data_IF_014297119584
#
_entry.id   IF_014297119584
#
_cell.length_a   1.000
_cell.length_b   1.000
_cell.length_c   1.000
_cell.angle_alpha   90.00
_cell.angle_beta   90.00
_cell.angle_gamma   90.00
#
_symmetry.space_group_name_H-M   'P 1'
#
loop_
_entity.id
_entity.type
_entity.pdbx_description
1 polymer ?
#
# COMPACT_ATOMS: atom_id res chain seq x y z
N UNK A 1 7.53 4.89 43.38
CA UNK A 1 7.59 6.36 43.32
C UNK A 1 9.00 6.82 43.21
N UNK A 2 8.64 8.26 42.38
CA UNK A 2 9.26 8.14 41.12
C UNK A 2 10.19 8.72 40.48
N UNK A 3 10.56 7.63 39.32
CA UNK A 3 11.68 8.51 38.30
C UNK A 3 11.22 8.86 36.76
N UNK A 4 11.12 9.97 36.72
CA UNK A 4 10.22 10.41 35.48
C UNK A 4 10.62 9.96 33.93
N UNK A 5 10.09 9.24 33.54
CA UNK A 5 10.44 9.55 32.01
C UNK A 5 8.72 8.83 31.19
N UNK A 6 8.20 9.78 30.96
CA UNK A 6 6.95 9.04 30.18
C UNK A 6 6.45 9.92 28.76
N UNK A 7 7.13 9.55 27.87
CA UNK A 7 7.26 10.57 26.40
C UNK A 7 5.89 10.44 26.56
N UNK A 8 5.34 11.54 25.80
CA UNK A 8 3.95 12.17 25.13
C UNK A 8 3.48 11.02 24.49
N UNK A 9 2.84 9.84 24.71
CA UNK A 9 1.64 9.23 23.77
C UNK A 9 0.39 10.05 23.49
N UNK A 10 0.47 10.96 22.41
CA UNK A 10 -0.43 12.23 22.07
C UNK A 10 -1.69 11.08 21.57
N UNK A 11 -2.58 10.97 22.49
CA UNK A 11 -4.22 9.98 22.29
C UNK A 11 -4.76 10.96 21.40
N UNK A 12 -4.84 10.01 20.05
CA UNK A 12 -5.64 9.95 19.16
C UNK A 12 -7.12 10.68 19.92
N UNK A 13 -7.62 11.86 18.90
CA UNK A 13 -9.18 12.11 19.54
C UNK A 13 -10.25 10.73 19.10
N UNK A 14 -11.40 11.08 20.49
CA UNK A 14 -12.09 10.27 20.21
C UNK A 14 -13.12 10.05 19.23
N UNK A 15 -13.36 11.07 18.32
CA UNK A 15 -13.64 11.20 16.70
C UNK A 15 -12.88 11.34 15.73
N UNK A 16 -11.74 10.46 15.90
CA UNK A 16 -10.89 10.28 14.94
C UNK A 16 -11.28 9.29 13.99
N UNK A 17 -11.52 9.17 13.05
CA UNK A 17 -11.63 7.58 12.11
C UNK A 17 -11.04 6.27 12.87
N UNK A 18 -10.14 6.26 13.09
CA UNK A 18 -9.40 5.26 13.56
C UNK A 18 -9.84 4.80 14.74
N UNK A 19 -10.68 5.58 15.91
CA UNK A 19 -11.30 5.01 16.61
C UNK A 19 -12.88 4.37 16.52
N UNK A 20 -13.58 4.09 15.33
CA UNK A 20 -14.34 3.75 15.06
C UNK A 20 -13.92 2.21 14.11
N UNK A 21 -14.83 1.19 14.39
CA UNK A 21 -15.10 0.29 13.85
C UNK A 21 -16.42 -0.01 12.12
N UNK A 22 -14.97 0.06 11.55
CA UNK A 22 -15.99 0.34 10.17
C UNK A 22 -16.48 -0.93 9.32
N UNK A 23 -17.57 -1.47 10.30
CA UNK A 23 -18.24 -3.02 9.43
C UNK A 23 -19.31 -2.43 8.40
N UNK A 24 -19.71 -0.77 8.95
CA UNK A 24 -20.77 -0.49 7.90
C UNK A 24 -20.44 0.47 6.88
N UNK A 25 -19.52 0.83 6.68
CA UNK A 25 -18.54 1.80 5.66
C UNK A 25 -17.55 1.16 5.11
N UNK A 26 -16.73 -0.10 5.40
CA UNK A 26 -15.71 -0.53 5.09
C UNK A 26 -15.87 -1.81 4.14
N UNK A 27 -15.20 -2.62 3.11
CA UNK A 27 -15.44 -4.10 2.44
C UNK A 27 -16.74 -4.67 2.44
N UNK A 28 -17.48 -3.95 2.39
CA UNK A 28 -18.49 -4.45 1.75
C UNK A 28 -19.15 -5.42 0.61
N UNK A 29 -19.73 -6.50 0.61
CA UNK A 29 -19.75 -7.40 -0.26
C UNK A 29 -20.27 -6.72 -1.94
N UNK A 30 -21.01 -6.37 -2.00
CA UNK A 30 -21.77 -5.12 -2.85
C UNK A 30 -20.52 -4.35 -3.79
N UNK A 31 -19.48 -4.33 -3.15
CA UNK A 31 -18.33 -3.48 -3.59
C UNK A 31 -17.27 -4.32 -4.89
N UNK A 32 -17.38 -5.86 -4.47
CA UNK A 32 -16.95 -6.55 -5.70
C UNK A 32 -17.32 -7.42 -6.65
N UNK A 33 -18.87 -6.95 -6.47
CA UNK A 33 -20.74 -7.14 -7.49
C UNK A 33 -20.25 -5.52 -8.54
N UNK A 34 -19.60 -4.34 -8.20
CA UNK A 34 -19.35 -3.56 -8.80
C UNK A 34 -18.25 -3.85 -9.90
N UNK A 35 -17.25 -4.35 -8.94
CA UNK A 35 -15.58 -4.70 -9.78
C UNK A 35 -16.15 -5.55 -10.73
N UNK A 36 -16.82 -6.70 -10.28
CA UNK A 36 -17.52 -7.69 -11.48
C UNK A 36 -17.78 -7.34 -12.57
N UNK A 37 -18.88 -6.12 -12.37
CA UNK A 37 -19.33 -5.48 -13.71
C UNK A 37 -18.61 -4.60 -14.76
N UNK A 38 -17.60 -4.25 -14.09
CA UNK A 38 -16.39 -3.20 -14.60
C UNK A 38 -15.35 -4.47 -15.06
N UNK A 39 -15.26 -6.03 -15.19
CA UNK A 39 -14.92 -6.28 -15.50
C UNK A 39 -15.09 -7.03 -16.67
N UNK A 40 -16.42 -7.23 -16.81
CA UNK A 40 -17.77 -8.00 -17.69
C UNK A 40 -17.44 -6.50 -18.75
N UNK A 41 -17.18 -5.44 -18.29
CA UNK A 41 -17.26 -4.38 -19.61
C UNK A 41 -16.31 -4.29 -20.35
N UNK A 42 -15.45 -4.19 -19.61
CA UNK A 42 -13.85 -4.44 -20.41
C UNK A 42 -13.39 -5.47 -21.40
N UNK A 43 -13.79 -7.09 -20.87
CA UNK A 43 -13.76 -7.85 -21.39
C UNK A 43 -14.84 -8.13 -22.89
N UNK A 44 -15.93 -7.37 -22.65
CA UNK A 44 -16.54 -7.45 -24.16
C UNK A 44 -15.86 -6.27 -24.96
N UNK A 45 -15.97 -4.95 -23.93
CA UNK A 45 -14.94 -4.15 -25.26
C UNK A 45 -13.35 -4.94 -25.75
N UNK A 46 -12.81 -5.81 -25.59
CA UNK A 46 -11.37 -6.20 -25.51
C UNK A 46 -11.47 -7.33 -26.60
N UNK A 47 -12.73 -7.74 -27.28
CA UNK A 47 -12.84 -8.67 -27.79
C UNK A 47 -12.26 -8.52 -29.53
N UNK A 48 -11.93 -7.64 -29.83
CA UNK A 48 -11.33 -6.94 -31.08
C UNK A 48 -10.04 -6.53 -30.73
N UNK A 49 -8.80 -6.00 -29.33
CA UNK A 49 -8.45 -5.29 -29.34
C UNK A 49 -7.46 -6.02 -28.04
N UNK A 50 -6.22 -5.64 -27.36
CA UNK A 50 -5.38 -5.86 -26.64
C UNK A 50 -6.27 -6.05 -25.22
N UNK A 51 -6.05 -7.02 -24.24
CA UNK A 51 -6.41 -7.37 -22.79
C UNK A 51 -6.70 -5.52 -22.23
N UNK A 52 -7.21 -5.76 -21.19
CA UNK A 52 -7.32 -4.27 -21.11
C UNK A 52 -7.41 -5.04 -18.98
N UNK A 53 -6.56 -4.04 -18.41
CA UNK A 53 -6.08 -4.70 -17.18
C UNK A 53 -7.09 -3.71 -16.21
N UNK A 54 -7.47 -4.65 -14.78
CA UNK A 54 -7.73 -3.35 -13.51
C UNK A 54 -7.18 -3.63 -12.79
N UNK A 55 -6.33 -2.69 -12.09
CA UNK A 55 -5.23 -2.74 -11.28
C UNK A 55 -6.31 -2.33 -9.73
N UNK A 56 -6.27 -3.01 -8.77
CA UNK A 56 -7.40 -2.57 -7.66
C UNK A 56 -6.11 -2.22 -6.37
N UNK A 57 -6.31 -1.01 -5.86
CA UNK A 57 -6.17 -0.61 -4.74
C UNK A 57 -7.18 -0.53 -3.55
N UNK A 58 -6.67 -1.73 -2.75
CA UNK A 58 -7.91 -1.69 -1.16
C UNK A 58 -7.32 -2.53 -0.36
N UNK A 59 -7.76 -1.98 1.16
CA UNK A 59 -6.90 -2.45 2.19
C UNK A 59 -8.19 -3.76 2.76
N UNK A 60 -7.71 -4.83 1.92
CA UNK A 60 -9.23 -5.70 2.54
C UNK A 60 -8.70 -7.69 1.65
N UNK A 61 -9.19 -8.39 1.97
CA UNK A 61 -8.88 -9.82 1.31
C UNK A 61 -8.29 -9.23 -0.32
N UNK A 62 -7.27 -9.40 -0.73
CA UNK A 62 -6.78 -10.02 -1.94
C UNK A 62 -7.05 -10.84 -3.00
N UNK A 63 -7.47 -12.41 -2.79
CA UNK A 63 -8.38 -13.08 -2.80
C UNK A 63 -9.43 -13.27 -3.98
N UNK A 64 -10.45 -12.30 -3.13
CA UNK A 64 -11.60 -11.84 -3.05
C UNK A 64 -11.59 -10.80 -4.28
N UNK A 65 -10.35 -9.78 -4.61
CA UNK A 65 -9.79 -9.04 -5.49
C UNK A 65 -9.67 -9.43 -6.91
N UNK A 66 -8.77 -10.55 -6.62
CA UNK A 66 -8.85 -11.14 -8.01
C UNK A 66 -10.05 -12.32 -8.54
N UNK A 67 -10.73 -12.67 -7.61
CA UNK A 67 -12.13 -13.51 -7.86
C UNK A 67 -12.97 -12.71 -8.60
N UNK A 68 -13.12 -11.41 -8.26
CA UNK A 68 -14.17 -10.55 -8.47
C UNK A 68 -13.69 -9.67 -10.07
N UNK A 69 -12.38 -9.81 -10.58
CA UNK A 69 -12.24 -9.25 -11.77
C UNK A 69 -10.54 -8.11 -11.93
N UNK A 70 -10.34 -7.79 -10.76
CA UNK A 70 -9.04 -7.18 -10.70
C UNK A 70 -7.93 -8.35 -11.17
N UNK A 71 -6.95 -7.67 -11.78
CA UNK A 71 -5.93 -8.46 -12.53
C UNK A 71 -4.98 -8.40 -12.00
N UNK A 72 -4.54 -7.07 -11.00
CA UNK A 72 -3.54 -6.70 -9.81
C UNK A 72 -4.31 -6.15 -8.88
N UNK A 73 -4.81 -6.98 -7.88
CA UNK A 73 -5.05 -6.12 -6.64
C UNK A 73 -3.27 -6.04 -5.76
N UNK A 74 -3.07 -4.64 -5.68
CA UNK A 74 -2.03 -4.34 -5.05
C UNK A 74 -1.49 -4.77 -3.66
N UNK A 75 -0.51 -5.72 -3.69
CA UNK A 75 0.55 -5.62 -2.78
C UNK A 75 1.39 -4.55 -1.78
N UNK A 76 0.80 -4.07 -0.32
CA UNK A 76 1.64 -3.30 0.12
C UNK A 76 2.36 -3.87 1.39
N UNK A 77 2.56 -4.87 1.07
CA UNK A 77 3.59 -5.56 2.01
C UNK A 77 4.63 -4.91 2.34
N UNK A 78 5.50 -4.19 1.41
CA UNK A 78 6.89 -3.64 1.41
C UNK A 78 7.05 -2.05 1.93
N UNK A 79 5.64 -1.73 2.11
CA UNK A 79 4.93 -0.17 2.27
C UNK A 79 4.46 -0.42 4.25
N UNK A 80 3.68 -1.17 4.53
CA UNK A 80 3.03 -1.72 5.20
C UNK A 80 3.97 -2.34 6.56
N UNK A 81 4.52 -3.59 5.81
CA UNK A 81 4.76 -4.37 6.92
C UNK A 81 6.29 -4.75 6.84
N UNK A 82 6.89 -3.62 6.45
CA UNK A 82 8.63 -4.14 6.30
C UNK A 82 9.05 -2.56 6.50
N UNK A 83 10.09 -2.28 7.12
CA UNK A 83 10.86 -1.52 7.38
C UNK A 83 12.59 -1.66 7.50
N UNK A 84 13.46 -0.33 7.58
CA UNK A 84 14.59 -0.53 8.01
C UNK A 84 15.30 -1.49 8.57
N UNK A 85 14.94 -1.95 9.50
CA UNK A 85 14.95 -3.11 10.63
C UNK A 85 14.26 -4.22 10.50
N UNK A 86 13.82 -4.73 9.64
CA UNK A 86 13.18 -5.83 8.87
C UNK A 86 14.43 -6.47 8.21
N UNK A 87 14.86 -8.05 8.31
CA UNK A 87 15.77 -9.11 8.23
C UNK A 87 15.28 -9.20 7.34
N UNK A 88 16.47 -10.33 6.82
CA UNK A 88 16.30 -11.31 5.30
C UNK A 88 14.84 -12.22 5.24
N UNK A 89 14.97 -12.99 6.81
CA UNK A 89 13.39 -13.56 7.18
C UNK A 89 12.23 -13.32 6.93
N UNK A 90 12.05 -11.36 7.26
CA UNK A 90 10.95 -11.32 7.67
C UNK A 90 10.69 -10.64 5.86
N UNK A 91 11.13 -10.43 5.13
CA UNK A 91 11.13 -10.54 3.63
C UNK A 91 10.76 -11.69 3.12
N UNK A 92 11.56 -13.08 3.27
CA UNK A 92 10.87 -14.55 2.80
C UNK A 92 9.78 -14.97 3.39
N UNK A 93 9.11 -14.35 4.42
CA UNK A 93 8.30 -14.67 5.27
C UNK A 93 7.14 -13.81 4.55
N UNK A 94 6.93 -12.91 4.15
CA UNK A 94 6.08 -11.85 3.32
C UNK A 94 5.90 -11.84 2.10
N UNK A 95 7.22 -12.05 1.46
CA UNK A 95 7.29 -12.77 0.35
C UNK A 95 6.01 -14.04 0.13
N UNK A 96 6.66 -15.30 0.54
CA UNK A 96 5.84 -16.53 0.55
C UNK A 96 4.91 -16.92 0.90
N UNK A 97 4.18 -15.59 1.89
CA UNK A 97 2.80 -16.05 2.36
C UNK A 97 1.64 -15.16 1.21
N UNK A 98 2.45 -13.87 0.19
CA UNK A 98 1.93 -13.26 -0.65
C UNK A 98 1.68 -14.46 -1.81
N UNK A 99 2.68 -14.87 -1.77
CA UNK A 99 2.59 -16.33 -3.35
C UNK A 99 1.67 -17.87 -3.08
N UNK A 100 1.28 -17.70 -2.09
CA UNK A 100 1.22 -19.09 -1.18
C UNK A 100 -0.30 -18.74 -1.07
N UNK A 101 -0.59 -17.72 -0.91
CA UNK A 101 -2.01 -17.34 -0.95
C UNK A 101 -2.59 -16.26 -2.26
N UNK A 102 -2.35 -16.35 -3.75
CA UNK A 102 -3.05 -16.32 -4.84
C UNK A 102 -3.32 -17.65 -5.10
N UNK A 103 -4.74 -16.94 -5.50
CA UNK A 103 -5.45 -18.01 -5.81
C UNK A 103 -4.97 -19.25 -7.06
N UNK A 104 -4.93 -20.27 -7.23
CA UNK A 104 -4.59 -21.21 -8.09
C UNK A 104 -4.98 -20.80 -9.52
N UNK A 105 -5.09 -19.69 -10.43
CA UNK A 105 -5.14 -19.53 -11.55
C UNK A 105 -4.12 -19.05 -12.51
N UNK A 106 -3.73 -19.24 -13.61
CA UNK A 106 -2.56 -19.11 -14.06
C UNK A 106 -3.37 -17.88 -15.11
N UNK A 107 -4.34 -16.95 -14.88
CA UNK A 107 -4.34 -15.53 -15.43
C UNK A 107 -3.87 -14.58 -13.85
N UNK A 108 -3.84 -15.04 -12.36
CA UNK A 108 -3.40 -14.14 -11.67
C UNK A 108 -1.82 -13.82 -11.31
N UNK A 109 -1.23 -13.35 -11.07
CA UNK A 109 -0.41 -13.09 -11.32
C UNK A 109 -0.10 -12.35 -9.68
N UNK A 110 1.70 -12.37 -9.21
CA UNK A 110 2.02 -11.67 -7.66
C UNK A 110 2.11 -9.76 -8.31
N UNK A 111 2.25 -9.48 -7.45
CA UNK A 111 2.91 -7.91 -7.65
C UNK A 111 3.70 -7.48 -6.49
N UNK A 112 4.60 -6.33 -6.88
CA UNK A 112 5.00 -5.72 -5.67
C UNK A 112 5.56 -4.20 -5.79
N UNK A 113 4.97 -3.48 -4.81
CA UNK A 113 4.42 -2.10 -4.62
C UNK A 113 5.67 -1.62 -3.81
N UNK A 114 6.49 -0.94 -4.05
CA UNK A 114 7.69 -0.47 -3.69
C UNK A 114 7.29 0.80 -3.39
N UNK A 115 6.16 1.55 -3.50
CA UNK A 115 5.89 3.18 -3.16
C UNK A 115 4.61 3.32 -3.49
N UNK A 116 3.91 4.69 -3.13
CA UNK A 116 3.08 5.10 -3.53
C UNK A 116 3.01 6.68 -3.30
N UNK A 117 1.45 7.73 -3.28
CA UNK A 117 2.02 9.13 -2.96
C UNK A 117 1.51 9.18 -1.54
N UNK A 118 0.51 7.77 -0.64
CA UNK A 118 0.36 8.30 0.65
C UNK A 118 1.07 7.77 1.56
N UNK A 119 2.20 7.20 1.32
CA UNK A 119 3.44 6.75 2.11
C UNK A 119 4.61 7.21 1.61
N UNK A 120 5.29 7.30 2.70
CA UNK A 120 6.92 7.92 2.88
C UNK A 120 7.67 7.25 2.08
N UNK A 121 8.65 7.99 1.27
CA UNK A 121 9.34 7.44 0.15
C UNK A 121 10.20 6.24 0.86
N UNK A 122 10.01 5.17 -0.23
CA UNK A 122 11.00 3.78 0.46
C UNK A 122 12.07 4.23 0.87
N UNK A 123 13.42 5.12 0.22
CA UNK A 123 14.72 5.28 0.70
C UNK A 123 14.54 6.01 2.04
N UNK A 124 13.44 6.58 2.26
CA UNK A 124 13.21 7.28 3.97
C UNK A 124 13.11 5.66 4.84
N UNK A 125 11.80 4.97 4.39
CA UNK A 125 11.48 3.74 5.25
C UNK A 125 12.47 3.00 5.38
N UNK A 126 13.58 2.79 4.50
CA UNK A 126 14.65 1.52 4.12
C UNK A 126 15.46 2.40 4.92
N UNK A 127 16.10 3.51 4.47
CA UNK A 127 17.12 4.35 4.23
C UNK A 127 17.96 3.78 2.83
N UNK A 128 18.84 5.35 2.26
CA UNK A 128 18.84 5.38 0.86
C UNK A 128 20.01 4.20 0.27
N UNK A 129 20.69 3.35 1.19
CA UNK A 129 21.52 1.95 0.71
C UNK A 129 21.08 1.11 0.43
N UNK A 130 19.61 0.68 0.95
CA UNK A 130 18.95 0.23 1.03
C UNK A 130 17.19 0.05 -0.30
N UNK A 131 17.27 1.33 -0.47
CA UNK A 131 16.21 1.95 -1.39
C UNK A 131 16.32 1.23 -3.01
N UNK A 132 17.43 1.25 -3.63
CA UNK A 132 17.99 0.31 -5.00
C UNK A 132 17.72 -1.40 -5.16
N UNK A 133 18.10 -1.68 -3.66
CA UNK A 133 17.99 -3.29 -2.99
C UNK A 133 16.43 -3.61 -3.43
N UNK A 134 15.30 -2.80 -2.59
CA UNK A 134 13.90 -2.49 -2.83
C UNK A 134 13.51 -2.71 -4.03
N UNK A 135 13.45 -1.92 -4.85
CA UNK A 135 13.36 -1.77 -6.23
C UNK A 135 14.16 -2.64 -7.54
N UNK A 136 15.18 -3.55 -6.71
CA UNK A 136 15.58 -4.54 -7.85
C UNK A 136 14.91 -5.86 -7.13
N UNK A 137 14.60 -5.83 -5.92
CA UNK A 137 14.46 -7.33 -5.58
C UNK A 137 12.52 -7.44 -6.48
N UNK A 138 11.98 -6.17 -6.25
CA UNK A 138 10.83 -6.14 -6.93
C UNK A 138 10.45 -6.46 -8.11
N UNK A 139 11.72 -6.31 -8.83
CA UNK A 139 11.86 -6.32 -10.75
C UNK A 139 12.31 -7.45 -10.66
N UNK A 140 12.81 -8.23 -10.00
CA UNK A 140 13.56 -10.01 -10.06
C UNK A 140 12.46 -11.02 -9.58
N UNK A 141 11.45 -10.41 -8.65
CA UNK A 141 10.32 -11.53 -8.20
C UNK A 141 9.30 -11.77 -9.09
N UNK A 142 8.56 -12.65 -9.26
CA UNK A 142 7.74 -13.13 -10.20
C UNK A 142 6.41 -11.91 -10.30
N UNK A 143 6.16 -11.68 -11.58
CA UNK A 143 4.53 -11.03 -11.80
C UNK A 143 5.30 -9.75 -12.05
N UNK A 144 4.47 -8.34 -11.49
CA UNK A 144 4.53 -7.14 -11.88
C UNK A 144 5.11 -6.36 -10.55
N UNK A 145 6.09 -5.71 -11.09
CA UNK A 145 6.82 -4.49 -10.66
C UNK A 145 6.29 -3.38 -10.39
N UNK A 146 5.85 -2.84 -9.41
CA UNK A 146 5.13 -1.37 -9.19
C UNK A 146 6.45 -0.58 -8.55
N UNK A 147 6.94 0.73 -9.38
CA UNK A 147 7.61 1.49 -8.86
C UNK A 147 7.45 2.62 -8.75
N UNK A 148 7.33 3.57 -7.67
CA UNK A 148 6.70 4.67 -7.74
C UNK A 148 7.83 6.13 -8.05
N UNK A 149 7.32 7.01 -8.68
CA UNK A 149 8.12 7.93 -9.18
C UNK A 149 9.09 8.52 -7.96
N UNK A 150 10.37 8.14 -8.22
CA UNK A 150 11.79 8.96 -7.25
C UNK A 150 12.14 7.59 -6.90
N UNK A 151 11.47 6.59 -6.87
CA UNK A 151 11.96 5.40 -6.21
C UNK A 151 13.56 4.65 -7.34
N UNK A 152 13.42 4.95 -8.36
CA UNK A 152 14.44 4.53 -9.35
C UNK A 152 16.08 5.26 -8.96
N UNK A 153 15.63 6.59 -8.49
CA UNK A 153 16.65 7.32 -8.18
C UNK A 153 17.26 7.31 -6.42
N UNK A 154 16.21 6.80 -5.88
CA UNK A 154 16.30 7.18 -4.57
C UNK A 154 16.21 8.17 -3.53
N UNK A 155 14.75 8.70 -3.97
CA UNK A 155 14.43 9.89 -3.98
C UNK A 155 13.66 9.40 -2.51
N UNK A 156 14.23 10.41 -1.54
CA UNK A 156 13.63 10.57 -0.10
C UNK A 156 12.86 12.04 -0.10
N UNK A 157 12.43 11.51 1.16
CA UNK A 157 11.06 12.71 1.52
C UNK A 157 12.05 14.04 1.44
N UNK A 158 11.17 14.92 0.96
CA UNK A 158 11.11 16.33 1.60
C UNK A 158 10.98 17.04 2.60
N UNK A 159 11.47 17.69 3.82
CA UNK A 159 11.16 18.39 5.08
C UNK A 159 10.28 19.57 4.36
N UNK A 160 9.08 19.31 5.07
CA UNK A 160 7.85 20.49 4.84
C UNK A 160 7.43 20.94 6.15
N UNK A 161 7.16 22.30 6.08
CA UNK A 161 6.47 22.79 7.32
C UNK A 161 4.69 22.69 7.72
N UNK A 162 4.25 22.65 8.51
CA UNK A 162 3.02 22.49 8.55
C UNK A 162 2.40 23.69 7.41
N UNK A 163 2.88 24.62 7.91
CA UNK A 163 2.53 26.19 7.26
C UNK A 163 2.42 25.64 5.32
N UNK A 164 2.99 24.65 4.62
CA UNK A 164 3.03 24.40 3.33
C UNK A 164 2.57 23.14 3.16
N UNK A 165 1.83 22.55 4.33
CA UNK A 165 0.73 21.27 3.71
C UNK A 165 -0.28 21.58 3.33
N UNK A 166 -0.64 20.72 2.21
CA UNK A 166 -1.71 21.10 1.52
C UNK A 166 -2.44 19.90 1.22
N UNK A 167 -2.12 18.95 1.79
CA UNK A 167 -2.68 17.86 2.01
C UNK A 167 -4.02 17.62 3.01
N UNK A 168 -4.98 17.70 2.66
CA UNK A 168 -6.39 17.61 3.60
C UNK A 168 -6.08 17.08 4.58
N UNK A 169 -5.31 15.21 4.67
CA UNK A 169 -5.30 14.62 5.36
C UNK A 169 -4.69 15.04 6.86
N UNK A 170 -3.12 15.59 6.38
CA UNK A 170 -2.23 16.21 7.08
C UNK A 170 -2.67 17.86 8.05
N UNK A 171 -3.55 18.44 7.00
CA UNK A 171 -4.50 19.77 7.47
C UNK A 171 -5.05 19.08 8.63
N UNK A 172 -5.99 18.20 8.33
CA UNK A 172 -6.66 18.07 9.42
C UNK A 172 -6.22 17.50 10.89
N UNK A 173 -5.06 16.69 10.55
CA UNK A 173 -4.27 16.05 11.77
C UNK A 173 -3.57 17.09 12.54
N UNK A 174 -3.67 18.56 12.09
CA UNK A 174 -2.84 19.34 13.16
C UNK A 174 -1.33 19.37 13.07
N UNK A 175 -1.09 20.86 13.70
CA UNK A 175 0.46 20.80 13.18
C UNK A 175 1.48 20.24 13.89
N UNK A 176 0.82 19.23 15.32
CA UNK A 176 1.58 17.98 15.36
C UNK A 176 1.71 16.68 15.32
N UNK A 177 0.63 16.93 14.22
CA UNK A 177 0.50 15.13 13.49
C UNK A 177 0.65 15.25 12.03
N UNK A 178 0.70 16.76 11.47
CA UNK A 178 0.61 15.90 9.86
C UNK A 178 1.79 15.91 9.63
N UNK A 179 2.48 15.97 9.88
CA UNK A 179 4.14 15.04 9.06
C UNK A 179 3.81 13.27 9.46
N UNK A 180 2.85 12.80 9.90
CA UNK A 180 2.72 11.59 9.93
C UNK A 180 1.88 11.20 8.91
N UNK A 181 0.47 12.17 8.74
CA UNK A 181 -0.26 11.73 7.91
C UNK A 181 -0.43 12.44 6.63
N UNK A 182 0.78 13.18 6.32
CA UNK A 182 1.50 13.48 4.55
C UNK A 182 2.76 12.69 4.30
N UNK A 183 2.59 12.20 2.79
CA UNK A 183 3.42 11.85 2.69
C UNK A 183 4.48 11.95 1.98
#
# INVERSE_FOLDING_TARGET
MPGSSTSHEETCPDDDYDTLDHIYTRNLLETYDVLKSWRKLLDNHSRTADTKMILTEADADFATYYKSGSNVPFNFMFILELNNKSSATDFKHLIDGWMNNIPDDPAYVANWVVGNHDNHRAASRFGEKRADQLSMLATVLPGVSVIYNGDEIGMVNRNFTYAETVDPVGCIAGPNRYYHESG
#
